data_IF_653278936259
#
_entry.id   IF_653278936259
#
_cell.length_a   1.000
_cell.length_b   1.000
_cell.length_c   1.000
_cell.angle_alpha   90.00
_cell.angle_beta   90.00
_cell.angle_gamma   90.00
#
_symmetry.space_group_name_H-M   'P 1'
#
loop_
_entity.id
_entity.type
_entity.pdbx_description
1 polymer ?
#
# COMPACT_ATOMS: atom_id res chain seq x y z
N UNK A 1 14.58 -24.80 1.04
CA UNK A 1 14.77 -24.64 2.41
C UNK A 1 14.06 -23.55 3.11
N UNK A 2 13.15 -23.49 4.37
CA UNK A 2 13.09 -22.43 5.06
C UNK A 2 13.48 -22.64 6.63
N UNK A 3 15.00 -21.79 6.95
CA UNK A 3 15.38 -22.15 7.80
C UNK A 3 14.68 -21.40 9.05
N UNK A 4 13.92 -20.47 9.17
CA UNK A 4 13.37 -20.19 10.21
C UNK A 4 11.76 -19.12 9.78
N UNK A 5 10.72 -19.96 10.45
CA UNK A 5 9.35 -18.73 10.72
C UNK A 5 9.75 -17.83 11.11
N UNK A 6 8.87 -16.35 10.80
CA UNK A 6 8.89 -15.16 11.72
C UNK A 6 7.14 -14.92 11.45
N UNK A 7 7.28 -14.34 12.52
CA UNK A 7 5.88 -13.50 13.30
C UNK A 7 5.76 -12.12 13.64
N UNK A 8 4.93 -11.63 14.06
CA UNK A 8 4.74 -10.98 14.84
C UNK A 8 5.90 -10.36 16.29
N UNK A 9 6.71 -9.27 16.18
CA UNK A 9 7.58 -9.07 17.51
C UNK A 9 8.57 -10.03 17.04
N UNK A 10 8.78 -10.75 16.32
CA UNK A 10 10.16 -11.53 16.32
C UNK A 10 11.42 -10.44 16.20
N UNK A 11 12.63 -11.16 16.93
CA UNK A 11 14.19 -10.03 16.42
C UNK A 11 14.63 -10.61 16.24
N UNK A 12 14.93 -10.61 14.57
CA UNK A 12 16.66 -11.80 14.54
C UNK A 12 17.57 -10.76 14.75
N UNK A 13 18.75 -10.66 14.96
CA UNK A 13 20.06 -10.88 15.83
C UNK A 13 20.64 -11.30 14.65
N UNK A 14 21.43 -9.96 13.95
CA UNK A 14 22.64 -10.29 13.09
C UNK A 14 23.81 -9.63 13.31
N UNK A 15 24.17 -10.15 14.67
CA UNK A 15 25.32 -9.09 15.02
C UNK A 15 25.38 -7.79 15.48
N UNK A 16 25.99 -7.07 14.58
CA UNK A 16 25.48 -5.28 14.31
C UNK A 16 24.34 -4.77 14.14
N UNK A 17 23.40 -5.53 13.65
CA UNK A 17 22.25 -5.00 12.87
C UNK A 17 21.28 -6.11 13.80
N UNK A 18 19.35 -5.30 14.07
CA UNK A 18 18.73 -6.59 14.30
C UNK A 18 17.34 -5.79 13.16
N UNK A 19 16.61 -6.81 12.99
CA UNK A 19 15.27 -6.57 12.19
C UNK A 19 13.95 -7.40 13.32
N UNK A 20 13.38 -6.09 13.37
CA UNK A 20 11.86 -6.34 14.11
C UNK A 20 11.35 -7.17 12.84
N UNK A 21 10.41 -7.57 13.09
CA UNK A 21 9.21 -8.18 12.23
C UNK A 21 7.77 -7.62 12.61
N UNK A 22 6.90 -7.20 11.72
CA UNK A 22 5.84 -6.83 12.13
C UNK A 22 5.18 -7.48 10.85
N UNK A 23 3.84 -8.15 11.12
CA UNK A 23 2.71 -8.57 10.33
C UNK A 23 1.72 -7.61 10.03
N UNK A 24 1.75 -7.54 8.27
CA UNK A 24 0.73 -6.45 8.30
C UNK A 24 0.12 -6.67 7.09
N UNK A 25 -0.75 -7.55 7.30
CA UNK A 25 -1.65 -7.87 6.27
C UNK A 25 -2.22 -6.95 5.50
N UNK A 26 -3.27 -6.96 4.14
CA UNK A 26 -3.54 -6.18 3.45
C UNK A 26 -3.24 -6.60 2.08
N UNK A 27 -2.36 -6.39 1.82
CA UNK A 27 -1.89 -7.02 0.24
C UNK A 27 -2.19 -8.60 0.20
N UNK A 28 -2.03 -9.60 1.05
CA UNK A 28 -1.90 -10.65 1.30
C UNK A 28 -1.87 -10.98 2.69
N UNK A 29 -2.45 -12.40 3.37
CA UNK A 29 -2.77 -12.26 4.60
C UNK A 29 -1.32 -12.66 5.26
N UNK A 30 -0.40 -12.87 4.78
CA UNK A 30 0.86 -13.73 5.45
C UNK A 30 2.10 -12.30 5.01
N UNK A 31 1.51 -10.73 4.67
CA UNK A 31 2.08 -9.89 4.55
C UNK A 31 2.91 -9.77 5.92
N UNK A 32 4.23 -9.19 5.43
CA UNK A 32 5.54 -9.08 7.10
C UNK A 32 6.25 -7.63 6.28
N UNK A 33 6.31 -6.73 7.34
CA UNK A 33 7.51 -5.78 6.93
C UNK A 33 8.26 -5.67 8.04
N UNK A 34 9.34 -4.95 7.96
CA UNK A 34 10.82 -5.19 8.57
C UNK A 34 11.39 -3.98 8.96
N UNK A 35 11.68 -3.99 10.39
CA UNK A 35 12.09 -2.97 10.74
C UNK A 35 13.74 -2.52 10.89
N UNK A 36 14.63 -2.09 10.14
CA UNK A 36 15.87 -2.24 10.78
C UNK A 36 16.48 -1.16 11.92
N UNK A 37 17.20 -1.59 13.12
CA UNK A 37 18.01 -1.04 13.92
C UNK A 37 17.34 0.37 14.42
N UNK A 38 15.76 0.00 14.23
CA UNK A 38 14.74 1.23 14.51
C UNK A 38 15.37 2.69 13.78
N UNK A 39 15.71 2.34 12.86
CA UNK A 39 16.02 3.21 11.35
C UNK A 39 15.31 3.30 10.06
N UNK A 40 15.73 2.08 9.77
CA UNK A 40 14.66 1.60 8.05
C UNK A 40 13.26 0.74 8.61
N UNK A 41 11.89 1.48 7.63
CA UNK A 41 11.26 0.19 7.74
C UNK A 41 11.76 -0.05 6.52
N UNK A 42 10.79 -1.27 5.90
CA UNK A 42 10.80 -2.00 4.79
C UNK A 42 9.41 -2.62 4.71
N UNK A 43 8.44 -1.26 4.28
CA UNK A 43 7.07 -1.69 4.08
C UNK A 43 6.79 -2.69 3.02
N UNK A 44 5.88 -3.25 3.54
CA UNK A 44 5.00 -4.49 2.34
C UNK A 44 4.46 -3.73 1.55
N UNK A 45 3.83 -3.98 0.33
CA UNK A 45 3.27 -3.35 -0.46
C UNK A 45 1.39 -3.15 -0.41
N UNK A 46 1.06 -3.80 1.39
CA UNK A 46 -0.15 -3.31 1.83
C UNK A 46 -0.49 -1.46 2.42
N UNK A 47 0.87 -1.26 2.44
CA UNK A 47 0.74 0.42 2.34
C UNK A 47 -0.01 1.19 0.95
N UNK A 48 0.65 0.00 -0.14
CA UNK A 48 0.03 0.86 -1.10
C UNK A 48 1.59 0.91 -2.23
N UNK A 49 1.40 0.61 -3.35
CA UNK A 49 2.53 1.03 -4.38
C UNK A 49 2.75 2.44 -4.94
N UNK A 50 3.76 3.31 -5.01
CA UNK A 50 3.57 4.27 -5.76
C UNK A 50 4.49 4.23 -7.12
N UNK A 51 3.60 4.61 -8.47
CA UNK A 51 4.48 4.53 -9.69
C UNK A 51 5.29 6.02 -9.67
N UNK A 52 5.60 6.45 -10.69
CA UNK A 52 6.01 8.24 -10.97
C UNK A 52 5.04 8.48 -11.34
N UNK A 53 3.52 7.74 -11.64
CA UNK A 53 2.70 8.75 -12.02
C UNK A 53 1.29 8.49 -11.43
N UNK A 54 1.52 7.49 -10.19
CA UNK A 54 0.07 7.72 -9.56
C UNK A 54 0.14 6.64 -8.36
N UNK A 55 -0.70 6.31 -7.51
CA UNK A 55 -0.42 5.66 -6.29
C UNK A 55 -1.61 4.85 -6.60
N UNK A 56 -1.06 3.63 -6.27
CA UNK A 56 -1.55 2.26 -6.49
C UNK A 56 -1.87 1.41 -5.67
N UNK A 57 -3.55 1.32 -5.59
CA UNK A 57 -4.19 0.86 -4.10
C UNK A 57 -4.05 -0.89 -4.28
N UNK A 58 -3.40 -1.62 -3.30
CA UNK A 58 -2.68 -2.88 -3.14
C UNK A 58 -3.16 -3.67 -1.93
N UNK A 59 -4.53 -3.52 -1.57
CA UNK A 59 -5.17 -4.01 -0.40
C UNK A 59 -6.25 -4.97 -0.81
N UNK A 60 -5.75 -6.04 -1.22
CA UNK A 60 -6.53 -7.36 -1.72
C UNK A 60 -6.91 -8.16 -1.18
N UNK A 61 -6.30 -8.33 0.43
CA UNK A 61 -7.41 -8.51 1.09
C UNK A 61 -8.54 -8.17 2.09
N UNK A 62 -7.61 -7.17 2.46
CA UNK A 62 -8.45 -5.94 3.39
C UNK A 62 -8.22 -4.36 3.25
N UNK A 63 -8.81 -3.75 3.08
CA UNK A 63 -8.76 -2.01 3.37
C UNK A 63 -8.55 -1.83 4.44
N UNK A 64 -9.43 -2.03 5.52
CA UNK A 64 -9.52 -1.93 6.88
C UNK A 64 -7.78 -2.67 7.34
N UNK A 65 -7.54 -4.02 7.21
CA UNK A 65 -6.38 -4.63 7.08
C UNK A 65 -4.99 -3.29 6.62
N UNK A 66 -5.13 -3.00 5.79
CA UNK A 66 -3.88 -2.05 4.69
C UNK A 66 -4.19 -0.72 6.00
N UNK A 67 -4.86 0.00 6.41
CA UNK A 67 -5.04 1.24 7.26
C UNK A 67 -4.59 0.87 8.32
N UNK A 68 -4.70 -0.19 9.54
CA UNK A 68 -4.37 -0.56 10.30
C UNK A 68 -2.74 -1.24 10.62
N UNK A 69 -1.88 -1.53 9.31
CA UNK A 69 -0.63 -1.92 9.04
C UNK A 69 -0.42 -0.20 9.07
N UNK A 70 -0.42 0.59 7.89
CA UNK A 70 -0.03 1.99 8.05
C UNK A 70 -0.05 2.27 9.52
N UNK A 71 -1.05 2.80 10.48
CA UNK A 71 -0.92 3.43 11.17
C UNK A 71 0.13 1.85 12.54
N UNK A 72 0.06 0.78 12.33
CA UNK A 72 0.81 0.16 13.49
C UNK A 72 2.48 0.43 12.62
N UNK A 73 2.87 0.52 11.51
CA UNK A 73 4.18 0.92 10.75
C UNK A 73 4.51 2.33 11.09
N UNK A 74 3.29 2.55 11.39
CA UNK A 74 3.78 4.71 12.11
C UNK A 74 4.12 4.73 13.36
N UNK A 75 3.64 3.96 14.33
CA UNK A 75 4.04 3.39 15.65
C UNK A 75 4.89 2.96 15.65
N UNK A 76 5.66 2.02 15.02
CA UNK A 76 7.11 1.56 15.00
C UNK A 76 8.07 2.60 15.24
N UNK A 77 8.16 3.89 14.73
CA UNK A 77 8.74 4.82 14.93
C UNK A 77 9.98 5.14 14.32
N UNK A 78 10.05 4.57 13.18
CA UNK A 78 11.23 4.17 12.00
C UNK A 78 11.70 5.77 11.42
N UNK A 79 12.96 6.17 11.49
CA UNK A 79 12.94 7.32 10.93
C UNK A 79 13.22 7.52 9.41
N UNK A 80 13.27 6.31 8.20
CA UNK A 80 13.36 6.29 7.41
C UNK A 80 12.07 5.19 6.56
N UNK A 81 11.51 5.65 5.45
CA UNK A 81 10.43 4.24 4.78
C UNK A 81 11.15 4.21 3.92
N UNK A 82 11.19 2.82 3.63
CA UNK A 82 11.56 1.93 2.51
C UNK A 82 10.18 1.65 1.81
N UNK A 83 9.85 2.00 0.38
CA UNK A 83 8.76 1.46 -0.11
C UNK A 83 8.84 0.53 -1.28
N UNK A 84 8.14 -0.50 -0.98
CA UNK A 84 8.23 -1.69 -2.74
C UNK A 84 8.52 -0.61 -3.95
N UNK A 85 8.97 -1.51 -4.62
CA UNK A 85 9.14 -0.42 -6.08
C UNK A 85 9.71 0.78 -6.51
N UNK A 86 9.93 1.75 -5.00
CA UNK A 86 10.21 2.69 -5.37
C UNK A 86 11.79 2.84 -4.85
N UNK A 87 11.95 2.36 -3.42
CA UNK A 87 13.18 2.43 -2.46
C UNK A 87 13.16 2.90 -1.20
N UNK A 88 14.20 3.96 -0.47
CA UNK A 88 13.70 4.64 0.65
C UNK A 88 13.46 5.86 0.31
N UNK A 89 12.47 6.78 0.60
CA UNK A 89 12.02 7.98 0.28
C UNK A 89 12.88 8.82 0.79
N UNK A 90 13.47 10.05 0.22
CA UNK A 90 13.79 11.19 0.94
C UNK A 90 12.96 12.35 0.65
N UNK A 91 14.00 13.62 1.10
CA UNK A 91 13.03 15.24 1.08
C UNK A 91 13.40 15.23 -0.39
N UNK A 92 13.89 14.67 -1.26
CA UNK A 92 14.01 14.88 -2.69
C UNK A 92 12.93 14.29 -3.69
N UNK A 93 11.75 13.91 -2.79
CA UNK A 93 11.40 12.80 -3.58
C UNK A 93 9.55 13.87 -2.91
N UNK A 94 9.97 15.32 -2.38
CA UNK A 94 8.80 15.89 -1.77
C UNK A 94 8.87 16.47 -3.29
N UNK A 95 7.11 16.57 -3.48
CA UNK A 95 7.03 17.88 -4.53
C UNK A 95 7.05 16.72 -5.89
N UNK A 96 7.42 15.75 -5.95
CA UNK A 96 7.28 15.01 -7.29
C UNK A 96 5.69 13.99 -6.99
N UNK A 97 5.70 13.41 -8.14
CA UNK A 97 4.61 12.40 -8.17
C UNK A 97 4.89 11.13 -7.10
N UNK A 98 5.34 10.95 -6.11
CA UNK A 98 5.55 10.09 -5.08
C UNK A 98 5.06 10.57 -3.94
N UNK A 99 5.23 11.77 -3.82
CA UNK A 99 4.80 12.74 -2.54
C UNK A 99 4.10 14.11 -3.13
N UNK A 100 3.41 14.10 -3.48
CA UNK A 100 2.71 15.09 -4.91
C UNK A 100 1.91 16.54 -3.46
N UNK A 101 2.43 18.05 -3.32
CA UNK A 101 1.98 18.71 -2.48
C UNK A 101 2.76 19.00 -1.21
N UNK A 102 3.83 17.77 -0.98
CA UNK A 102 4.43 17.98 0.17
C UNK A 102 6.06 18.66 0.08
N UNK A 103 6.01 19.86 0.68
CA UNK A 103 7.22 20.59 0.03
C UNK A 103 8.20 19.75 1.00
N UNK A 104 9.89 20.25 0.55
CA UNK A 104 11.20 19.51 0.88
C UNK A 104 11.46 20.02 2.39
N UNK A 105 11.33 21.67 2.62
CA UNK A 105 11.42 21.49 4.36
C UNK A 105 10.32 20.85 5.40
N UNK A 106 9.29 20.49 4.76
CA UNK A 106 8.34 19.63 5.64
C UNK A 106 8.30 18.12 5.61
N UNK A 107 9.68 17.32 4.82
CA UNK A 107 9.79 15.82 4.87
C UNK A 107 10.22 15.32 5.90
N UNK A 108 9.34 14.31 6.55
CA UNK A 108 9.47 13.93 7.69
C UNK A 108 9.14 12.15 7.53
N UNK A 109 9.21 11.08 8.72
CA UNK A 109 8.51 9.76 8.14
C UNK A 109 6.93 10.33 8.57
N UNK A 110 6.33 10.96 9.41
CA UNK A 110 5.54 10.70 9.77
C UNK A 110 4.79 11.89 9.01
N UNK A 111 5.12 12.79 8.18
CA UNK A 111 4.36 13.21 6.56
C UNK A 111 4.09 12.38 5.28
N UNK A 112 5.63 11.70 5.83
CA UNK A 112 5.25 9.93 4.28
C UNK A 112 4.04 9.53 4.83
N UNK A 113 3.94 8.94 6.07
CA UNK A 113 3.15 7.97 6.46
C UNK A 113 1.41 8.69 6.41
N UNK A 114 1.15 10.07 6.52
CA UNK A 114 -0.07 10.74 6.05
C UNK A 114 -0.38 10.42 4.24
N UNK A 115 0.73 10.41 3.45
CA UNK A 115 0.69 10.39 2.38
C UNK A 115 0.18 9.15 2.14
N UNK A 116 0.96 8.33 2.57
CA UNK A 116 0.32 6.83 2.54
C UNK A 116 -1.35 6.18 2.81
N UNK A 117 -1.51 6.81 3.87
CA UNK A 117 -2.83 6.86 4.82
C UNK A 117 -4.11 7.72 3.72
N UNK A 118 -3.40 8.52 2.88
CA UNK A 118 -4.65 9.42 2.09
C UNK A 118 -4.83 8.68 1.00
N UNK A 119 -3.85 8.32 0.60
CA UNK A 119 -3.64 7.44 -0.97
C UNK A 119 -4.56 6.09 -0.81
N UNK A 120 -4.56 5.85 0.78
CA UNK A 120 -5.18 4.32 0.69
C UNK A 120 -6.75 5.24 0.95
N UNK A 121 -6.78 5.73 1.17
CA UNK A 121 -8.43 6.73 1.00
C UNK A 121 -8.83 7.09 0.22
N UNK A 122 -8.00 7.79 -0.50
CA UNK A 122 -8.30 8.35 -1.73
C UNK A 122 -8.95 7.32 -2.72
N UNK A 123 -8.07 6.16 -2.82
CA UNK A 123 -8.24 5.38 -4.13
C UNK A 123 -9.28 4.41 -3.28
N UNK A 124 -9.56 3.90 -2.18
CA UNK A 124 -10.88 3.94 -2.12
C UNK A 124 -11.92 4.22 -2.30
N UNK A 125 -12.15 5.48 -2.45
CA UNK A 125 -13.36 6.33 -2.69
C UNK A 125 -13.25 6.59 -4.03
N UNK A 126 -12.33 6.60 -4.77
CA UNK A 126 -12.32 6.67 -6.20
C UNK A 126 -12.56 5.29 -6.93
N UNK A 127 -12.68 4.16 -5.93
CA UNK A 127 -12.99 2.78 -6.36
C UNK A 127 -14.81 2.81 -6.11
N UNK A 128 -15.02 3.25 -5.24
CA UNK A 128 -16.35 2.88 -4.86
C UNK A 128 -17.00 3.64 -6.05
N UNK A 129 -16.85 5.09 -6.39
CA UNK A 129 -17.19 6.06 -7.54
C UNK A 129 -17.23 4.80 -8.67
N UNK A 130 -15.92 4.36 -9.26
CA UNK A 130 -15.94 3.74 -9.97
C UNK A 130 -16.96 2.35 -10.23
N UNK A 131 -17.09 2.08 -9.18
CA UNK A 131 -18.15 0.79 -9.05
C UNK A 131 -19.33 1.18 -9.23
N UNK A 132 -20.03 2.37 -8.55
CA UNK A 132 -21.50 2.90 -8.41
C UNK A 132 -21.93 3.48 -10.41
N UNK A 133 -20.43 3.88 -10.72
CA UNK A 133 -20.58 4.06 -12.25
C UNK A 133 -20.83 3.54 -13.16
N UNK A 134 -20.17 2.31 -13.23
CA UNK A 134 -19.89 1.32 -14.25
C UNK A 134 -20.65 0.11 -13.88
N UNK A 135 -21.45 -0.50 -14.39
CA UNK A 135 -22.23 -1.42 -13.89
C UNK A 135 -21.50 -3.16 -14.21
N UNK A 136 -20.42 -2.93 -14.93
CA UNK A 136 -20.01 -4.78 -15.23
C UNK A 136 -18.44 -4.26 -14.38
N UNK A 137 -17.77 -5.78 -14.34
CA UNK A 137 -16.61 -5.91 -13.55
C UNK A 137 -15.86 -5.85 -14.68
N UNK A 138 -15.99 -5.64 -16.20
CA UNK A 138 -15.16 -5.40 -16.94
C UNK A 138 -14.76 -3.83 -17.32
N UNK A 139 -15.85 -3.21 -17.06
CA UNK A 139 -15.67 -1.93 -17.69
C UNK A 139 -14.98 -1.30 -15.78
N UNK A 140 -15.30 -1.41 -15.07
CA UNK A 140 -14.70 -1.05 -13.79
C UNK A 140 -12.71 -1.29 -13.93
N UNK A 141 -12.69 -2.26 -14.42
CA UNK A 141 -11.43 -3.09 -14.26
C UNK A 141 -10.36 -2.53 -15.77
N UNK A 142 -11.39 -2.18 -16.97
CA UNK A 142 -11.11 -1.40 -17.78
C UNK A 142 -10.49 0.69 -17.15
N UNK A 143 -11.56 1.01 -16.55
CA UNK A 143 -11.14 2.02 -15.71
C UNK A 143 -9.80 1.95 -14.91
N UNK A 144 -10.25 1.33 -13.99
CA UNK A 144 -9.34 0.73 -13.01
C UNK A 144 -7.48 0.94 -13.39
N UNK A 145 -7.35 0.40 -14.70
CA UNK A 145 -6.18 -0.18 -15.40
C UNK A 145 -6.22 1.20 -16.23
N UNK A 146 -6.81 2.07 -16.64
CA UNK A 146 -6.76 3.50 -17.39
C UNK A 146 -5.90 4.16 -16.25
N UNK A 147 -6.29 4.27 -14.67
CA UNK A 147 -5.99 5.27 -13.76
C UNK A 147 -4.90 4.69 -13.08
N UNK A 148 -4.94 3.29 -12.82
CA UNK A 148 -4.09 3.08 -11.86
C UNK A 148 -2.55 2.30 -12.08
N UNK A 149 -2.58 2.06 -13.86
CA UNK A 149 -1.35 1.50 -14.37
C UNK A 149 -0.79 2.17 -15.34
N UNK A 150 -0.91 3.28 -15.06
CA UNK A 150 -0.29 4.48 -15.86
C UNK A 150 0.65 4.94 -15.62
N UNK A 151 1.99 4.61 -16.61
CA UNK A 151 3.68 4.75 -16.24
C UNK A 151 3.82 3.53 -15.88
N UNK A 152 3.41 2.46 -15.62
CA UNK A 152 4.10 1.50 -15.34
C UNK A 152 4.30 0.79 -16.66
N UNK A 153 5.93 0.18 -17.19
CA UNK A 153 5.80 -0.89 -17.90
C UNK A 153 5.90 -2.16 -17.97
N UNK A 154 5.18 -2.72 -19.13
CA UNK A 154 4.72 -3.96 -19.38
C UNK A 154 5.73 -4.99 -19.16
N UNK A 155 7.54 -4.77 -19.20
CA UNK A 155 7.88 -5.48 -18.52
C UNK A 155 8.70 -5.56 -17.47
N UNK A 156 7.84 -4.66 -15.88
CA UNK A 156 7.62 -4.37 -14.95
C UNK A 156 6.51 -4.94 -14.41
N UNK A 157 5.06 -4.75 -14.64
CA UNK A 157 4.01 -5.68 -14.04
C UNK A 157 3.03 -5.55 -15.54
N UNK A 158 3.17 -6.51 -16.30
CA UNK A 158 2.08 -6.56 -17.24
C UNK A 158 0.41 -6.24 -17.11
N UNK A 159 -0.13 -5.93 -17.96
CA UNK A 159 -1.68 -5.62 -17.87
C UNK A 159 -2.56 -6.92 -17.11
N UNK A 160 -2.28 -8.19 -17.82
CA UNK A 160 -2.80 -9.14 -16.71
C UNK A 160 -2.64 -9.07 -15.21
N UNK A 161 -1.16 -8.87 -14.87
CA UNK A 161 -0.84 -8.91 -13.49
C UNK A 161 -1.29 -8.06 -12.61
N UNK A 162 -2.09 -6.98 -13.41
CA UNK A 162 -2.40 -5.53 -12.25
C UNK A 162 -3.74 -5.72 -12.81
N UNK A 163 -4.36 -6.58 -13.67
CA UNK A 163 -6.16 -6.60 -13.53
C UNK A 163 -6.83 -7.95 -12.52
N UNK A 164 -5.42 -8.82 -12.26
CA UNK A 164 -5.93 -9.59 -11.22
C UNK A 164 -5.91 -8.93 -9.88
N UNK A 165 -5.31 -8.16 -9.46
CA UNK A 165 -5.34 -7.51 -8.39
C UNK A 165 -6.24 -6.23 -8.57
N UNK A 166 -6.31 -5.70 -9.64
CA UNK A 166 -7.95 -4.93 -9.58
C UNK A 166 -9.16 -5.42 -9.38
N UNK A 167 -8.92 -6.89 -9.89
CA UNK A 167 -10.67 -7.33 -9.34
C UNK A 167 -10.26 -8.10 -7.47
N UNK A 168 -8.88 -8.22 -7.04
CA UNK A 168 -9.06 -8.43 -5.64
C UNK A 168 -9.70 -7.15 -5.28
N UNK A 169 -8.95 -6.39 -5.60
CA UNK A 169 -9.11 -4.73 -4.95
C UNK A 169 -10.89 -4.41 -5.11
N UNK A 170 -11.59 -4.34 -6.19
CA UNK A 170 -12.63 -4.46 -6.35
C UNK A 170 -13.67 -5.07 -5.00
N UNK A 171 -13.58 -6.66 -4.96
CA UNK A 171 -13.89 -7.34 -3.94
C UNK A 171 -14.08 -6.90 -2.79
N UNK A 172 -12.49 -6.35 -2.24
CA UNK A 172 -12.41 -5.67 -1.05
C UNK A 172 -13.20 -5.03 -0.88
N UNK A 173 -13.68 -3.70 -1.64
CA UNK A 173 -14.16 -2.75 -1.52
C UNK A 173 -15.56 -2.69 -1.18
N UNK A 174 -16.30 -3.69 -2.34
CA UNK A 174 -17.70 -4.44 -2.03
C UNK A 174 -18.02 -5.07 -1.23
N UNK A 175 -17.28 -5.62 -0.39
CA UNK A 175 -17.13 -6.37 0.62
C UNK A 175 -17.43 -5.75 1.53
N UNK A 176 -16.39 -4.56 1.87
CA UNK A 176 -16.12 -3.78 2.94
C UNK A 176 -16.43 -2.18 3.64
N UNK A 177 -16.83 -1.62 1.98
CA UNK A 177 -17.47 -0.29 1.79
C UNK A 177 -18.57 0.33 1.29
N UNK A 178 -19.04 -1.22 0.98
CA UNK A 178 -20.24 -0.62 0.46
C UNK A 178 -21.65 -1.54 0.40
N UNK A 179 -21.47 -2.99 1.53
CA UNK A 179 -22.51 -3.41 2.28
C UNK A 179 -23.01 -2.77 3.44
N UNK A 180 -22.56 -1.38 3.75
CA UNK A 180 -23.39 -1.20 4.75
C UNK A 180 -23.70 0.19 4.35
N UNK A 181 -24.29 0.13 3.11
CA UNK A 181 -24.88 1.10 2.50
C UNK A 181 -26.72 0.68 2.09
N UNK A 182 -27.14 -0.47 2.71
CA UNK A 182 -28.47 -0.94 2.66
C UNK A 182 -28.71 -1.26 3.51
N UNK A 183 -29.69 -0.66 4.46
CA UNK A 183 -29.84 -0.59 5.52
C UNK A 183 -32.12 -1.50 5.34
N UNK A 184 -31.92 -1.96 4.15
CA UNK A 184 -33.24 -2.39 3.70
C UNK A 184 -33.35 -3.92 3.33
N UNK A 185 -31.64 -4.50 3.49
CA UNK A 185 -31.99 -6.33 3.76
C UNK A 185 -32.00 -6.89 4.43
#
# INVERSE_FOLDING_TARGET
MVDKVVKEGDILDFGDHKITVFETPGHTKCSLSYMVDHDVIFASETVGVTTSEVYMPCYLVGYQMSLDAVEKLRHAGAKRIFITHVGILTPEDAGTALLPGLKKEEFSADRVWDYLEAGLKRTKDEIVEIIRKYPTEEEQLKIMLATYHKGVKQEEQPDFAFLLNAAATLKVIQRECMNDADPER
#
